data_IF_214034651190
#
_entry.id   IF_214034651190
#
_cell.length_a   1.000
_cell.length_b   1.000
_cell.length_c   1.000
_cell.angle_alpha   90.00
_cell.angle_beta   90.00
_cell.angle_gamma   90.00
#
_symmetry.space_group_name_H-M   'P 1'
#
loop_
_entity.id
_entity.type
_entity.pdbx_description
1 polymer ?
#
# COMPACT_ATOMS: atom_id res chain seq x y z
N UNK A 1 4.32 -16.25 -14.63
CA UNK A 1 5.74 -16.75 -13.72
C UNK A 1 5.11 -16.96 -12.29
N UNK A 2 4.58 -17.65 -11.55
CA UNK A 2 4.10 -17.71 -10.50
C UNK A 2 4.75 -18.97 -9.67
N UNK A 3 5.67 -19.76 -10.07
CA UNK A 3 6.53 -20.50 -9.43
C UNK A 3 7.70 -20.52 -9.01
N UNK A 4 8.59 -19.68 -8.83
CA UNK A 4 9.50 -19.26 -8.31
C UNK A 4 10.02 -19.01 -7.19
N UNK A 5 8.24 -18.53 -6.02
CA UNK A 5 8.66 -18.12 -4.53
C UNK A 5 8.11 -19.66 -3.40
N UNK A 6 7.51 -20.42 -4.04
CA UNK A 6 6.91 -21.09 -3.20
C UNK A 6 7.57 -22.29 -2.84
N UNK A 7 8.65 -22.81 -3.52
CA UNK A 7 9.61 -23.66 -3.45
C UNK A 7 10.61 -22.97 -2.61
N UNK A 8 10.36 -22.30 -1.75
CA UNK A 8 11.73 -21.87 -0.70
C UNK A 8 11.14 -22.00 0.43
N UNK A 9 10.21 -21.84 0.71
CA UNK A 9 9.43 -21.85 2.30
C UNK A 9 8.68 -23.04 2.09
N UNK A 10 9.33 -24.48 2.69
CA UNK A 10 8.37 -25.53 2.90
C UNK A 10 7.88 -25.74 4.36
N UNK A 11 6.89 -26.66 4.77
CA UNK A 11 6.74 -26.70 6.20
C UNK A 11 7.45 -26.91 7.56
N UNK A 12 7.96 -25.94 8.14
CA UNK A 12 8.78 -25.82 9.01
C UNK A 12 8.67 -27.67 9.98
N UNK A 13 10.09 -27.46 10.43
CA UNK A 13 10.18 -29.27 11.13
C UNK A 13 11.13 -29.15 12.00
N UNK A 14 11.86 -28.50 12.08
CA UNK A 14 12.71 -27.72 13.23
C UNK A 14 13.02 -26.17 13.39
N UNK A 15 13.48 -25.71 14.28
CA UNK A 15 13.64 -24.78 15.42
C UNK A 15 14.50 -23.44 14.41
N UNK A 16 15.78 -24.19 13.61
CA UNK A 16 16.91 -23.41 13.23
C UNK A 16 16.04 -23.29 11.81
N UNK A 17 15.29 -23.98 11.38
CA UNK A 17 14.76 -23.76 10.01
C UNK A 17 13.77 -22.71 10.53
N UNK A 18 12.85 -22.57 11.43
CA UNK A 18 11.99 -21.44 12.17
C UNK A 18 12.66 -20.11 12.53
N UNK A 19 14.04 -20.06 12.75
CA UNK A 19 14.52 -18.78 13.30
C UNK A 19 15.34 -18.57 11.90
N UNK A 20 15.59 -19.27 11.24
CA UNK A 20 15.90 -18.87 9.43
C UNK A 20 15.23 -18.00 9.32
N UNK A 21 13.78 -18.76 8.97
CA UNK A 21 12.33 -18.23 8.18
C UNK A 21 12.04 -16.76 8.74
N UNK A 22 12.24 -16.76 10.22
CA UNK A 22 11.94 -15.20 11.04
C UNK A 22 13.04 -14.57 10.32
N UNK A 23 14.61 -14.80 10.24
CA UNK A 23 15.28 -13.50 10.20
C UNK A 23 15.01 -12.92 8.64
N UNK A 24 14.63 -13.91 7.45
CA UNK A 24 14.78 -13.78 6.09
C UNK A 24 13.14 -12.78 6.19
N UNK A 25 12.60 -13.18 6.84
CA UNK A 25 11.12 -12.05 6.95
C UNK A 25 11.73 -10.99 7.37
N UNK A 26 12.24 -10.38 8.69
CA UNK A 26 12.82 -9.41 9.37
C UNK A 26 13.47 -8.74 8.29
N UNK A 27 14.45 -8.93 7.53
CA UNK A 27 15.31 -8.77 6.95
C UNK A 27 15.16 -7.75 5.85
N UNK A 28 13.65 -7.77 5.10
CA UNK A 28 12.62 -6.90 4.06
C UNK A 28 11.55 -6.39 5.03
N UNK A 29 11.62 -7.24 6.16
CA UNK A 29 10.10 -6.25 6.42
C UNK A 29 10.14 -4.76 7.17
N UNK A 30 11.32 -4.27 7.33
CA UNK A 30 10.95 -3.20 8.20
C UNK A 30 10.95 -1.84 6.39
N UNK A 31 11.07 -2.20 5.03
CA UNK A 31 11.16 -2.01 4.01
C UNK A 31 9.62 -1.99 3.35
N UNK A 32 8.69 -3.04 4.03
CA UNK A 32 7.79 -3.93 3.58
C UNK A 32 6.72 -2.40 4.51
N UNK A 33 7.22 -2.50 5.51
CA UNK A 33 6.30 -1.51 6.57
C UNK A 33 6.32 -0.10 5.94
N UNK A 34 7.71 0.47 5.61
CA UNK A 34 7.75 1.84 5.53
C UNK A 34 6.94 1.94 4.06
N UNK A 35 6.70 1.07 3.04
CA UNK A 35 5.63 0.84 1.86
C UNK A 35 4.98 1.04 2.09
N UNK A 36 4.03 0.19 3.25
CA UNK A 36 2.44 -0.08 3.80
C UNK A 36 2.48 1.33 4.53
N UNK A 37 2.75 1.44 5.30
CA UNK A 37 2.33 3.19 5.68
C UNK A 37 2.50 4.33 4.62
N UNK A 38 3.25 4.47 3.71
CA UNK A 38 3.21 5.44 2.38
C UNK A 38 1.54 4.90 1.73
N UNK A 39 1.30 4.16 1.53
CA UNK A 39 0.01 3.09 0.86
C UNK A 39 -1.29 3.24 1.46
N UNK A 40 -0.58 3.14 2.78
CA UNK A 40 -2.11 3.84 3.62
C UNK A 40 -2.33 5.25 3.98
N UNK A 41 -1.16 6.23 3.55
CA UNK A 41 -1.17 7.37 3.95
C UNK A 41 -1.85 8.03 2.46
N UNK A 42 -1.52 7.46 1.56
CA UNK A 42 -2.57 8.04 0.06
C UNK A 42 -3.31 7.40 0.26
N UNK A 43 -4.31 6.28 0.59
CA UNK A 43 -5.39 5.73 0.63
C UNK A 43 -6.40 6.79 1.99
N UNK A 44 -5.40 7.28 3.02
CA UNK A 44 -6.28 7.65 3.76
C UNK A 44 -6.74 9.09 3.15
N UNK A 45 -5.80 9.91 2.61
CA UNK A 45 -5.83 11.28 1.44
C UNK A 45 -7.17 11.01 0.68
N UNK A 46 -7.15 10.00 -0.05
CA UNK A 46 -8.48 9.88 -1.25
C UNK A 46 -9.37 9.85 -0.29
N UNK A 47 -9.66 8.77 1.07
CA UNK A 47 -10.51 8.63 1.41
C UNK A 47 -11.62 10.05 1.65
N UNK A 48 -10.45 10.77 2.69
CA UNK A 48 -11.27 12.04 2.71
C UNK A 48 -11.57 13.34 1.64
N UNK A 49 -10.48 12.98 0.78
CA UNK A 49 -11.05 13.69 -0.35
C UNK A 49 -12.16 13.44 -1.15
N UNK A 50 -12.77 12.29 -1.27
CA UNK A 50 -13.83 11.58 -1.61
C UNK A 50 -14.98 11.94 -0.70
N UNK A 51 -15.27 11.64 0.34
CA UNK A 51 -15.89 12.45 1.35
C UNK A 51 -16.48 13.24 1.49
N UNK A 52 -15.10 14.94 1.26
CA UNK A 52 -15.61 16.40 1.23
C UNK A 52 -15.90 15.92 0.06
N UNK A 53 -15.97 15.74 -1.29
CA UNK A 53 -16.32 15.85 -2.61
C UNK A 53 -18.32 15.27 -2.44
N UNK A 54 -18.60 14.06 -2.00
CA UNK A 54 -19.88 13.74 -1.69
C UNK A 54 -20.71 14.76 -1.36
N UNK A 55 -20.08 16.00 -0.24
CA UNK A 55 -20.54 16.91 0.51
C UNK A 55 -20.61 18.49 -0.68
N UNK A 56 -20.58 18.12 -1.91
CA UNK A 56 -20.25 19.01 -2.14
C UNK A 56 -21.14 19.14 -3.68
N UNK A 57 -22.05 20.31 -4.21
CA UNK A 57 -22.38 20.65 -5.05
C UNK A 57 -21.86 19.88 -6.50
N UNK A 58 -22.32 18.81 -7.16
CA UNK A 58 -21.65 19.02 -8.78
C UNK A 58 -21.49 19.95 -9.45
N UNK A 59 -20.33 20.63 -9.78
CA UNK A 59 -20.18 21.78 -10.87
C UNK A 59 -19.83 22.88 -10.06
N UNK A 60 -19.38 23.06 -8.90
CA UNK A 60 -18.66 23.99 -8.00
C UNK A 60 -17.23 23.61 -8.39
N UNK A 61 -16.44 25.45 -8.24
CA UNK A 61 -15.33 25.05 -8.52
C UNK A 61 -14.63 24.64 -7.48
N UNK A 62 -15.01 24.37 -6.36
CA UNK A 62 -14.41 23.15 -5.11
C UNK A 62 -14.29 22.33 -5.48
N UNK A 63 -15.26 21.48 -6.29
CA UNK A 63 -15.67 20.51 -6.59
C UNK A 63 -14.44 19.53 -7.86
N UNK A 64 -14.06 20.95 -8.96
CA UNK A 64 -12.90 20.52 -9.68
C UNK A 64 -11.88 20.18 -9.25
N UNK A 65 -11.38 21.45 -7.92
CA UNK A 65 -10.17 21.29 -7.37
C UNK A 65 -9.80 19.93 -6.24
N UNK A 66 -10.89 19.67 -6.17
CA UNK A 66 -10.79 18.55 -5.51
C UNK A 66 -10.71 17.03 -6.73
N UNK A 67 -11.26 17.11 -7.40
CA UNK A 67 -10.65 16.15 -8.67
C UNK A 67 -9.95 16.33 -8.97
N UNK A 68 -9.24 17.71 -9.59
CA UNK A 68 -7.74 17.70 -9.91
C UNK A 68 -6.69 16.74 -8.85
N UNK A 69 -7.37 17.31 -7.61
CA UNK A 69 -6.14 17.04 -6.26
C UNK A 69 -5.89 15.17 -6.10
N UNK A 70 -7.75 15.07 -6.52
CA UNK A 70 -7.46 13.08 -6.11
C UNK A 70 -6.41 12.78 -7.50
N UNK A 71 -6.90 13.41 -8.65
CA UNK A 71 -5.80 12.93 -10.08
C UNK A 71 -4.19 13.11 -9.62
N UNK A 72 -4.18 13.67 -9.24
CA UNK A 72 -2.75 14.30 -8.28
C UNK A 72 -2.08 12.65 -7.69
N UNK A 73 -2.81 12.66 -6.48
CA UNK A 73 -2.44 11.68 -5.39
C UNK A 73 -2.66 9.78 -6.17
N UNK A 74 -2.94 9.75 -7.32
CA UNK A 74 -2.98 8.46 -7.80
C UNK A 74 -2.09 8.30 -8.72
N UNK A 75 -1.34 9.79 -9.25
CA UNK A 75 0.02 9.29 -9.97
C UNK A 75 0.85 9.82 -8.92
N UNK A 76 0.99 9.27 -7.59
CA UNK A 76 1.73 9.02 -6.55
C UNK A 76 1.85 8.04 -6.08
N UNK A 77 0.81 7.18 -6.58
CA UNK A 77 0.59 5.25 -6.21
C UNK A 77 1.93 4.95 -7.28
N UNK A 78 3.10 4.72 -5.86
CA UNK A 78 4.32 4.00 -6.75
C UNK A 78 3.80 2.79 -7.86
N UNK A 79 3.85 2.56 -9.06
CA UNK A 79 3.81 1.45 -9.71
C UNK A 79 4.63 0.46 -8.62
N UNK A 80 3.92 -0.51 -8.17
CA UNK A 80 4.57 -1.87 -7.86
C UNK A 80 4.70 -2.68 -9.15
#
# INVERSE_FOLDING_TARGET
CACFSIRKYIAITSYEQRQNYKDDFNAEYDEYRILHARMESVTRRFMKLDAQRKLLSPGSKEYQVKKDKTMKIVFCLPCI
#
